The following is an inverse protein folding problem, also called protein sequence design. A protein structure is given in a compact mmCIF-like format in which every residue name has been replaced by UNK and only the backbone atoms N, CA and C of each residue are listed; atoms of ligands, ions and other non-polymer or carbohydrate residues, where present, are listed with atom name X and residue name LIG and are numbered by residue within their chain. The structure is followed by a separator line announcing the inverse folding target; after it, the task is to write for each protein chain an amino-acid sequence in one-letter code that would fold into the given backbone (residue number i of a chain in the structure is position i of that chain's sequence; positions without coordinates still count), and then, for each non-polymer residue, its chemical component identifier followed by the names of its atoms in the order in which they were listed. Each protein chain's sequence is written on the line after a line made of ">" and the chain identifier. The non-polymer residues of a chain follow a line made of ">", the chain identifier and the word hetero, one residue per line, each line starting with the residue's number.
data_IF_241879683900
#
_entry.id   IF_241879683900
#
_cell.length_a   1.000
_cell.length_b   1.000
_cell.length_c   1.000
_cell.angle_alpha   90.00
_cell.angle_beta   90.00
_cell.angle_gamma   90.00
#
_symmetry.space_group_name_H-M   'P 1'
#
loop_
_entity.id
_entity.type
_entity.pdbx_description
1 polymer ?
#
# COMPACT_ATOMS: atom_id res chain seq x y z
N UNK A 1 -72.00 -9.21 -6.99
CA UNK A 1 -70.74 -8.66 -7.68
C UNK A 1 -69.75 -8.97 -6.94
N UNK A 2 -68.68 -9.02 -7.94
CA UNK A 2 -67.21 -9.21 -7.19
C UNK A 2 -66.13 -7.91 -7.15
N UNK A 3 -65.85 -7.77 -6.35
CA UNK A 3 -64.76 -6.22 -6.32
C UNK A 3 -63.43 -6.70 -6.78
N UNK A 4 -62.59 -6.78 -7.36
CA UNK A 4 -61.36 -7.33 -7.71
C UNK A 4 -60.71 -6.30 -7.54
N UNK A 5 -59.68 -6.18 -6.89
CA UNK A 5 -58.37 -5.64 -6.10
C UNK A 5 -57.10 -5.66 -7.09
N UNK A 6 -57.38 -4.80 -7.70
CA UNK A 6 -56.02 -5.02 -8.54
C UNK A 6 -54.67 -4.58 -7.80
N UNK A 7 -54.22 -5.11 -7.20
CA UNK A 7 -52.79 -5.31 -6.31
C UNK A 7 -51.52 -4.48 -7.70
N UNK A 8 -51.27 -3.24 -7.68
CA UNK A 8 -49.95 -3.30 -8.21
C UNK A 8 -49.07 -3.22 -7.58
N UNK A 9 -47.84 -4.40 -7.99
CA UNK A 9 -46.43 -4.60 -7.63
C UNK A 9 -45.97 -4.11 -8.73
N UNK A 10 -45.68 -2.41 -7.40
CA UNK A 10 -44.48 -1.91 -8.11
C UNK A 10 -43.08 -2.98 -7.50
N UNK A 11 -42.42 -3.12 -8.66
CA UNK A 11 -41.33 -3.91 -8.81
C UNK A 11 -40.16 -2.82 -8.67
N UNK A 12 -39.84 -2.36 -7.72
CA UNK A 12 -38.44 -1.81 -7.69
C UNK A 12 -37.40 -1.77 -8.57
N UNK A 13 -36.79 -1.13 -9.57
CA UNK A 13 -36.35 -1.41 -10.92
C UNK A 13 -34.48 -2.40 -9.65
N UNK A 14 -34.36 -3.38 -10.14
CA UNK A 14 -33.12 -3.74 -9.42
C UNK A 14 -31.60 -2.52 -10.03
N UNK A 15 -31.77 -2.12 -9.15
CA UNK A 15 -30.28 -1.09 -9.46
C UNK A 15 -29.30 -1.78 -9.88
N UNK A 16 -28.53 -1.55 -11.41
CA UNK A 16 -27.65 -2.49 -12.23
C UNK A 16 -26.71 -1.70 -11.53
N UNK A 17 -25.73 -2.93 -10.92
CA UNK A 17 -25.12 -2.64 -10.34
C UNK A 17 -23.57 -1.88 -11.24
N UNK A 18 -23.28 -0.82 -11.16
CA UNK A 18 -22.11 -0.64 -11.78
C UNK A 18 -21.64 -1.30 -12.06
N UNK A 19 -21.16 -2.26 -13.68
CA UNK A 19 -20.31 -2.95 -13.84
C UNK A 19 -18.65 -2.10 -13.65
N UNK A 20 -18.14 -3.08 -12.85
CA UNK A 20 -16.44 -2.86 -12.59
C UNK A 20 -15.76 -2.75 -13.52
N UNK A 21 -14.95 -2.11 -14.09
CA UNK A 21 -13.53 -2.43 -15.22
C UNK A 21 -12.55 -2.69 -14.53
N UNK A 22 -11.61 -3.39 -15.54
CA UNK A 22 -10.37 -3.49 -15.11
C UNK A 22 -9.58 -2.49 -16.02
N UNK A 23 -9.17 -1.80 -15.67
CA UNK A 23 -7.95 -0.81 -16.04
C UNK A 23 -6.50 -1.38 -16.35
N UNK A 24 -6.31 -1.99 -15.72
CA UNK A 24 -4.54 -2.74 -15.23
C UNK A 24 -4.44 -3.74 -14.41
N UNK A 25 -3.36 -4.31 -15.15
CA UNK A 25 -3.12 -5.38 -14.07
C UNK A 25 -1.53 -5.93 -14.25
N UNK A 26 -1.13 -5.86 -12.57
CA UNK A 26 0.39 -6.54 -12.31
C UNK A 26 0.59 -7.77 -11.94
N UNK A 27 1.74 -8.37 -11.79
CA UNK A 27 1.62 -9.94 -11.41
C UNK A 27 2.40 -9.97 -10.15
N UNK A 28 1.53 -10.98 -9.05
CA UNK A 28 2.27 -10.63 -7.39
C UNK A 28 3.42 -10.85 -6.92
N UNK A 29 4.13 -11.44 -8.32
CA UNK A 29 5.60 -12.19 -8.16
C UNK A 29 6.18 -11.16 -8.80
N UNK A 30 5.88 -9.93 -9.56
CA UNK A 30 6.53 -9.32 -10.42
C UNK A 30 6.52 -7.99 -9.15
N UNK A 31 5.59 -7.32 -8.99
CA UNK A 31 5.46 -6.63 -7.50
C UNK A 31 6.60 -7.08 -6.56
N UNK A 32 6.37 -8.17 -6.11
CA UNK A 32 7.66 -8.89 -5.07
C UNK A 32 8.90 -8.54 -5.53
N UNK A 33 9.19 -9.04 -7.00
CA UNK A 33 10.52 -8.95 -7.38
C UNK A 33 10.75 -7.21 -7.60
N UNK A 34 9.70 -6.25 -7.99
CA UNK A 34 10.35 -5.23 -7.80
C UNK A 34 10.27 -4.79 -6.21
N UNK A 35 10.13 -4.96 -5.20
CA UNK A 35 10.28 -4.77 -3.94
C UNK A 35 12.17 -4.51 -3.74
N UNK A 36 12.45 -5.93 -4.52
CA UNK A 36 13.94 -6.33 -4.06
C UNK A 36 15.13 -4.66 -4.63
N UNK A 37 14.37 -4.49 -6.08
CA UNK A 37 15.03 -3.38 -6.61
C UNK A 37 15.04 -1.84 -6.23
N UNK A 38 13.71 -1.75 -5.43
CA UNK A 38 13.39 -0.66 -4.62
C UNK A 38 14.29 -0.29 -3.48
N UNK A 39 14.44 -1.70 -2.90
CA UNK A 39 15.46 -1.57 -1.99
C UNK A 39 16.65 -0.75 -1.98
N UNK A 40 17.10 -0.10 -1.04
CA UNK A 40 18.49 0.20 -0.67
C UNK A 40 19.85 -0.86 -0.50
N UNK A 41 20.81 -0.84 -1.97
CA UNK A 41 21.96 -1.56 -1.58
C UNK A 41 22.68 -0.95 -0.42
N UNK A 42 23.71 -1.84 0.75
CA UNK A 42 24.32 -1.50 1.09
C UNK A 42 25.34 -2.44 1.37
N UNK A 43 26.45 -2.51 1.36
CA UNK A 43 27.94 -3.31 1.54
C UNK A 43 28.18 -2.70 3.33
N UNK A 44 28.56 -3.62 3.82
CA UNK A 44 28.95 -3.42 5.11
C UNK A 44 29.65 -4.58 6.11
N UNK A 45 30.94 -4.29 6.52
CA UNK A 45 31.71 -5.44 6.85
C UNK A 45 31.78 -6.48 5.73
N UNK A 46 31.90 -6.51 4.89
CA UNK A 46 32.41 -7.53 3.83
C UNK A 46 30.97 -8.01 3.16
N UNK A 47 29.94 -7.90 3.74
CA UNK A 47 29.02 -8.31 3.12
C UNK A 47 27.63 -7.33 2.51
N UNK A 48 26.87 -7.86 1.55
CA UNK A 48 25.68 -6.80 1.28
C UNK A 48 24.18 -7.03 1.86
N UNK A 49 23.84 -5.53 1.73
CA UNK A 49 22.31 -5.86 2.36
C UNK A 49 21.43 -4.98 1.36
N UNK A 50 20.11 -5.48 1.41
CA UNK A 50 19.13 -4.76 1.13
C UNK A 50 18.30 -3.86 2.42
N UNK A 51 18.61 -2.97 2.50
CA UNK A 51 17.65 -1.93 3.55
C UNK A 51 16.11 -1.42 2.68
N UNK A 52 14.76 -1.14 3.22
CA UNK A 52 13.67 -0.49 2.86
C UNK A 52 13.00 -0.35 4.09
N UNK A 53 12.37 0.21 4.03
CA UNK A 53 10.64 0.44 4.80
C UNK A 53 9.42 -0.78 4.51
N UNK A 54 8.81 -1.53 5.55
CA UNK A 54 8.43 -2.26 5.38
C UNK A 54 6.71 -1.46 6.35
N UNK A 55 5.83 -1.77 6.41
CA UNK A 55 4.86 -1.18 6.97
C UNK A 55 3.71 -2.57 7.38
N UNK A 56 3.23 -2.22 8.87
CA UNK A 56 2.15 -3.29 9.54
C UNK A 56 0.79 -2.69 8.88
N UNK A 57 -0.18 -3.46 10.15
CA UNK A 57 -1.41 -3.16 9.98
C UNK A 57 -2.07 -2.09 10.87
N UNK A 58 -1.16 -1.40 11.36
CA UNK A 58 -1.65 -0.42 12.71
C UNK A 58 -1.01 1.10 11.48
N UNK A 59 -0.67 0.37 10.41
CA UNK A 59 0.20 1.64 9.77
C UNK A 59 1.85 2.43 9.91
N UNK A 60 1.94 1.94 10.95
CA UNK A 60 3.45 2.21 10.99
C UNK A 60 4.15 1.92 10.21
N UNK A 61 5.14 2.24 10.40
CA UNK A 61 6.39 2.14 9.49
C UNK A 61 7.50 1.55 9.93
N UNK A 62 8.68 0.58 9.28
CA UNK A 62 9.20 -0.35 9.96
C UNK A 62 10.92 -0.41 9.15
N UNK A 63 11.36 0.21 9.98
CA UNK A 63 12.82 0.51 8.86
C UNK A 63 13.26 -1.67 9.15
N UNK A 64 13.84 -2.05 8.12
CA UNK A 64 14.45 -3.36 7.35
C UNK A 64 15.40 -3.85 6.67
N UNK A 65 16.17 -4.46 7.25
CA UNK A 65 17.61 -4.79 6.69
C UNK A 65 17.78 -6.37 6.68
N UNK A 66 17.87 -6.71 5.14
CA UNK A 66 17.66 -7.97 4.94
C UNK A 66 19.26 -8.53 3.96
N UNK A 67 19.56 -9.33 3.81
CA UNK A 67 21.31 -9.89 3.06
C UNK A 67 20.66 -9.84 1.66
N UNK A 68 21.43 -9.33 0.66
CA UNK A 68 20.94 -9.28 -0.42
C UNK A 68 20.78 -10.65 -1.44
N UNK A 69 21.57 -11.87 -0.91
CA UNK A 69 21.34 -12.20 -1.79
C UNK A 69 20.25 -13.32 -1.11
N UNK A 70 19.16 -12.69 -0.64
CA UNK A 70 18.16 -13.96 0.17
C UNK A 70 18.96 -14.65 1.04
N UNK A 71 17.62 -15.77 1.50
CA UNK A 71 17.58 -16.05 3.06
C UNK A 71 17.04 -15.84 4.04
N UNK A 72 17.27 -16.69 5.28
CA UNK A 72 16.64 -15.95 6.73
C UNK A 72 18.06 -15.06 7.51
N UNK A 73 17.55 -14.25 8.02
CA UNK A 73 18.38 -13.50 8.65
C UNK A 73 18.52 -11.74 8.41
N UNK A 74 17.43 -11.66 8.01
CA UNK A 74 16.83 -10.11 8.43
C UNK A 74 16.23 -9.45 9.30
N UNK A 75 16.56 -8.36 9.67
CA UNK A 75 16.16 -7.51 11.15
C UNK A 75 14.98 -6.70 10.76
N UNK A 76 14.36 -6.46 11.42
CA UNK A 76 13.00 -5.74 11.64
C UNK A 76 13.62 -4.68 12.44
N UNK A 77 12.90 -3.19 12.40
CA UNK A 77 12.74 -2.66 13.71
C UNK A 77 11.93 -1.04 13.51
N UNK A 78 11.36 -0.60 14.84
CA UNK A 78 10.88 0.59 14.60
C UNK A 78 11.25 1.36 14.69
N UNK A 79 10.72 2.94 14.77
CA UNK A 79 11.47 3.98 14.49
C UNK A 79 12.35 4.31 16.27
N UNK A 80 11.32 4.00 17.48
CA UNK A 80 11.79 3.64 18.25
C UNK A 80 13.25 2.82 19.06
N UNK A 81 12.87 1.66 18.06
CA UNK A 81 14.03 0.96 18.49
C UNK A 81 15.46 1.42 17.92
N UNK A 82 15.12 2.02 16.40
CA UNK A 82 16.31 2.33 16.04
C UNK A 82 16.74 3.89 16.84
N UNK A 83 16.27 5.16 16.98
CA UNK A 83 15.78 5.97 18.23
C UNK A 83 17.08 5.60 19.78
N UNK A 84 16.62 4.55 20.29
CA UNK A 84 17.24 3.63 21.02
C UNK A 84 18.50 3.41 20.92
N UNK A 85 19.06 2.63 19.96
CA UNK A 85 20.04 2.11 19.18
C UNK A 85 19.93 0.34 18.95
N UNK A 86 20.00 0.16 18.37
CA UNK A 86 19.65 -1.72 17.97
C UNK A 86 20.65 -2.20 17.28
N UNK A 87 20.82 -3.70 17.97
CA UNK A 87 21.98 -4.24 17.11
C UNK A 87 21.31 -5.02 15.98
N UNK A 88 21.93 -5.42 14.64
CA UNK A 88 21.49 -6.80 14.00
C UNK A 88 22.89 -7.36 14.05
N UNK A 89 22.18 -8.95 14.46
CA UNK A 89 23.05 -9.91 15.17
C UNK A 89 22.83 -11.11 13.72
N UNK A 90 23.53 -11.49 12.68
CA UNK A 90 23.38 -12.54 11.66
C UNK A 90 24.32 -12.61 10.79
N UNK A 91 24.73 -13.47 10.32
CA UNK A 91 25.58 -14.03 9.20
C UNK A 91 27.09 -13.84 9.83
N UNK A 92 27.22 -13.84 11.34
CA UNK A 92 28.81 -13.95 11.68
C UNK A 92 28.54 -11.93 11.69
N UNK A 93 28.15 -11.72 11.76
CA UNK A 93 28.28 -10.25 11.29
C UNK A 93 27.28 -9.49 12.96
N UNK A 94 27.71 -8.53 13.32
CA UNK A 94 27.26 -7.64 14.36
C UNK A 94 27.46 -6.51 13.58
N UNK A 95 25.93 -5.77 13.71
CA UNK A 95 25.56 -4.20 13.29
C UNK A 95 25.01 -3.11 14.35
N UNK A 96 25.52 -2.06 14.40
CA UNK A 96 24.68 -1.23 15.09
C UNK A 96 24.12 -0.01 14.48
N UNK A 97 22.88 -0.31 14.70
CA UNK A 97 21.78 0.53 14.05
C UNK A 97 21.56 1.69 14.84
N UNK A 98 21.34 2.84 14.29
CA UNK A 98 21.15 4.35 15.29
C UNK A 98 20.63 4.98 13.62
N UNK A 99 18.87 5.86 14.77
CA UNK A 99 18.40 6.63 13.87
C UNK A 99 18.41 8.41 14.77
N UNK A 100 18.96 9.15 14.13
CA UNK A 100 19.28 10.21 14.51
C UNK A 100 18.82 11.44 13.34
N UNK A 101 17.32 12.20 13.84
CA UNK A 101 16.95 13.00 12.74
C UNK A 101 16.46 12.88 11.41
N UNK A 102 16.03 11.90 11.46
CA UNK A 102 15.50 11.35 9.75
C UNK A 102 16.99 10.52 9.06
N UNK A 103 17.87 10.25 9.93
CA UNK A 103 19.15 9.67 9.48
C UNK A 103 19.67 8.31 10.16
N UNK A 104 19.28 7.10 9.27
CA UNK A 104 19.48 6.15 9.55
C UNK A 104 21.58 5.68 9.75
N UNK A 105 22.16 5.36 10.61
CA UNK A 105 23.17 4.70 10.55
C UNK A 105 23.39 3.34 10.84
N UNK A 106 24.54 2.64 10.05
CA UNK A 106 24.75 1.69 10.61
C UNK A 106 26.41 1.47 10.48
N UNK A 107 26.58 0.67 11.20
CA UNK A 107 28.25 0.64 11.76
C UNK A 107 28.74 -0.79 12.50
N UNK A 108 29.54 -1.35 11.80
CA UNK A 108 30.01 -2.35 12.43
C UNK A 108 31.13 -2.06 13.73
N UNK A 109 31.37 -3.01 14.82
CA UNK A 109 32.50 -3.57 15.86
C UNK A 109 33.81 -2.70 15.51
N UNK A 110 34.41 -2.52 14.29
CA UNK A 110 35.29 -1.73 13.56
C UNK A 110 35.89 -0.72 13.19
N UNK A 111 34.47 0.19 13.29
CA UNK A 111 34.01 1.67 13.17
C UNK A 111 33.60 2.01 11.34
N UNK A 112 33.68 0.96 10.89
CA UNK A 112 32.71 0.84 9.27
C UNK A 112 31.29 1.65 9.12
N UNK A 113 30.92 2.53 8.52
CA UNK A 113 29.50 3.39 8.79
C UNK A 113 29.33 3.42 7.57
N UNK A 114 28.09 3.78 7.48
CA UNK A 114 26.95 3.98 6.28
C UNK A 114 25.75 4.99 7.18
N UNK A 115 25.65 5.78 6.86
CA UNK A 115 24.70 6.34 6.54
C UNK A 115 23.71 6.61 5.38
N UNK A 116 22.45 6.88 5.68
CA UNK A 116 21.68 7.48 5.00
C UNK A 116 19.89 7.92 5.30
N UNK A 117 19.32 8.90 4.57
CA UNK A 117 18.18 9.29 5.23
C UNK A 117 16.90 7.84 5.11
N UNK A 118 16.04 7.92 6.11
CA UNK A 118 14.65 7.30 6.35
C UNK A 118 13.61 7.79 4.74
N UNK A 119 13.61 9.22 4.81
CA UNK A 119 13.22 9.22 3.25
C UNK A 119 13.89 9.30 2.31
N UNK A 120 15.14 8.68 2.21
CA UNK A 120 15.76 7.88 0.73
C UNK A 120 15.13 6.64 0.46
N UNK A 121 14.54 6.21 1.62
CA UNK A 121 14.04 4.64 1.55
C UNK A 121 12.59 4.66 1.14
N UNK A 122 11.64 5.87 1.33
CA UNK A 122 10.68 6.15 0.78
C UNK A 122 10.39 6.24 -0.64
N UNK A 123 11.63 7.72 -1.45
CA UNK A 123 12.38 7.73 -2.54
C UNK A 123 12.61 6.67 -3.16
N UNK A 124 13.06 5.76 -2.98
CA UNK A 124 13.08 4.64 -3.62
C UNK A 124 12.36 3.57 -3.72
N UNK A 125 11.41 3.53 -2.87
CA UNK A 125 10.36 2.66 -2.62
C UNK A 125 8.95 3.23 -3.96
N UNK A 126 9.14 4.48 -3.87
CA UNK A 126 8.20 5.07 -5.01
C UNK A 126 9.17 5.04 -6.30
N UNK A 127 9.99 5.46 -6.60
CA UNK A 127 10.67 5.52 -7.72
C UNK A 127 11.05 3.94 -8.63
N UNK A 128 10.83 3.31 -7.77
CA UNK A 128 11.52 2.21 -8.63
C UNK A 128 10.49 0.74 -8.20
N UNK A 129 9.10 1.29 -7.97
CA UNK A 129 8.08 0.36 -7.88
C UNK A 129 7.06 0.82 -9.25
N UNK A 130 6.61 -0.47 -9.53
CA UNK A 130 6.02 -0.40 -10.02
C UNK A 130 4.53 1.11 -10.50
N UNK A 131 4.30 1.67 -11.18
CA UNK A 131 3.45 3.16 -10.96
C UNK A 131 1.86 2.81 -11.46
N UNK A 132 0.95 3.28 -11.51
CA UNK A 132 0.02 3.33 -11.75
C UNK A 132 -0.63 4.57 -12.00
N UNK A 133 -1.30 5.20 -13.13
CA UNK A 133 -1.90 5.94 -12.74
C UNK A 133 -3.30 6.47 -12.70
N UNK A 134 -4.45 6.43 -12.15
CA UNK A 134 -5.45 6.61 -12.07
C UNK A 134 -6.30 8.04 -12.49
N UNK A 135 -6.81 7.88 -13.82
CA UNK A 135 -7.53 8.48 -14.58
C UNK A 135 -7.26 9.66 -15.14
N UNK A 136 -5.99 9.55 -15.18
CA UNK A 136 -4.77 10.86 -15.53
C UNK A 136 -4.95 11.84 -14.39
N UNK A 137 -5.78 11.89 -13.27
CA UNK A 137 -4.99 12.57 -12.12
C UNK A 137 -3.97 12.58 -10.98
N UNK A 138 -3.83 10.69 -11.14
CA UNK A 138 -2.95 10.51 -9.24
C UNK A 138 -2.34 9.06 -10.29
N UNK A 139 -1.14 9.57 -9.42
CA UNK A 139 -0.26 8.16 -9.96
C UNK A 139 0.39 7.63 -8.28
N UNK A 140 0.11 6.67 -7.91
CA UNK A 140 0.69 5.53 -7.24
C UNK A 140 1.58 4.67 -7.64
N UNK A 141 2.67 4.57 -6.56
CA UNK A 141 3.16 3.66 -6.64
C UNK A 141 2.74 2.36 -5.77
N UNK A 142 2.98 1.17 -6.27
CA UNK A 142 2.68 -0.01 -5.94
C UNK A 142 3.49 -1.49 -5.50
N UNK A 143 3.79 -1.57 -4.32
CA UNK A 143 4.48 -2.30 -3.17
C UNK A 143 4.26 -3.09 -2.90
N UNK A 144 4.37 -4.82 -3.48
CA UNK A 144 4.51 -6.05 -1.98
C UNK A 144 4.67 -5.50 -1.05
N UNK A 145 3.77 -5.47 -0.17
CA UNK A 145 4.32 -5.77 1.39
C UNK A 145 4.61 -7.08 1.97
N UNK A 146 5.66 -7.83 2.27
CA UNK A 146 5.74 -8.96 2.51
C UNK A 146 6.19 -8.72 4.19
N UNK A 147 5.06 -8.55 4.84
CA UNK A 147 5.57 -8.47 6.30
C UNK A 147 6.32 -9.65 6.89
N UNK A 148 7.33 -9.83 7.69
CA UNK A 148 7.48 -10.53 8.60
C UNK A 148 6.70 -10.78 10.15
N UNK A 149 5.76 -9.81 10.44
CA UNK A 149 5.11 -9.29 11.48
C UNK A 149 3.81 -9.88 11.44
N UNK A 150 3.09 -9.67 10.56
CA UNK A 150 1.68 -10.02 10.58
C UNK A 150 1.07 -11.25 9.54
N UNK A 151 2.18 -11.76 9.48
CA UNK A 151 2.45 -13.25 8.34
C UNK A 151 1.25 -13.14 7.10
N UNK A 152 0.63 -11.98 6.83
CA UNK A 152 -0.72 -11.57 5.61
C UNK A 152 0.27 -10.82 5.05
N UNK A 153 0.52 -11.49 3.38
CA UNK A 153 0.53 -10.73 2.64
C UNK A 153 -0.43 -9.57 1.85
N UNK A 154 0.15 -8.02 1.90
CA UNK A 154 -0.28 -7.08 1.32
C UNK A 154 0.33 -5.87 0.46
N UNK A 155 -0.49 -5.30 -0.13
CA UNK A 155 -0.04 -4.36 -1.32
C UNK A 155 -0.24 -2.70 -0.30
N UNK A 156 1.18 -2.11 -0.48
CA UNK A 156 1.09 -0.73 -0.21
C UNK A 156 0.85 0.09 -1.35
N UNK A 157 0.13 1.12 -1.42
CA UNK A 157 0.35 2.01 -2.31
C UNK A 157 0.54 3.39 -1.42
N UNK A 158 1.68 4.12 -2.53
CA UNK A 158 2.32 5.35 -1.88
C UNK A 158 2.15 6.05 -3.01
N UNK A 159 1.65 7.91 -2.87
CA UNK A 159 1.25 8.58 -3.38
C UNK A 159 2.24 9.76 -3.00
N UNK A 160 2.77 10.63 -3.73
CA UNK A 160 3.53 11.81 -3.36
C UNK A 160 2.73 13.26 -3.23
N UNK A 161 2.74 13.74 -2.61
CA UNK A 161 1.91 14.71 -2.95
C UNK A 161 2.62 16.02 -3.04
N UNK A 162 2.28 17.39 -3.37
CA UNK A 162 2.57 18.45 -3.74
C UNK A 162 3.65 19.26 -2.95
N UNK A 163 2.82 18.78 -1.54
CA UNK A 163 3.79 19.18 -0.46
C UNK A 163 4.76 18.71 -0.04
N UNK A 164 5.50 17.55 -0.83
CA UNK A 164 6.60 16.31 -0.74
C UNK A 164 6.48 15.18 -0.05
N UNK A 165 5.13 15.21 0.75
CA UNK A 165 5.26 14.24 2.07
C UNK A 165 4.42 12.88 1.19
N UNK A 166 4.92 11.79 1.54
CA UNK A 166 4.12 10.44 0.91
C UNK A 166 3.40 10.38 2.14
N UNK A 167 1.91 9.90 1.40
CA UNK A 167 0.97 9.53 1.79
C UNK A 167 0.63 7.86 1.21
N UNK A 168 0.71 7.17 2.36
CA UNK A 168 0.50 5.41 1.72
C UNK A 168 -0.62 4.93 2.51
N UNK A 169 -1.25 3.70 2.02
CA UNK A 169 -2.00 2.90 2.41
C UNK A 169 -1.36 1.01 2.69
N UNK A 170 -2.01 0.63 3.65
CA UNK A 170 -1.67 -0.80 3.36
C UNK A 170 -3.15 -1.44 3.28
N UNK A 171 -2.93 -2.48 2.27
CA UNK A 171 -4.36 -2.94 1.84
C UNK A 171 -3.77 -4.72 1.83
N UNK A 172 -4.40 -5.56 3.29
CA UNK A 172 -4.30 -7.03 3.07
C UNK A 172 -4.96 -7.68 1.89
N UNK A 173 -4.51 -8.63 0.93
CA UNK A 173 -5.10 -9.42 -0.32
C UNK A 173 -6.39 -10.39 0.55
N UNK A 174 -6.33 -10.57 2.04
CA UNK A 174 -7.82 -10.97 1.89
C UNK A 174 -8.66 -9.98 1.77
N UNK A 175 -8.94 -8.75 2.18
CA UNK A 175 -9.89 -7.76 2.13
C UNK A 175 -10.03 -7.38 0.52
N UNK A 176 -9.19 -7.68 -0.20
CA UNK A 176 -9.53 -7.36 -1.71
C UNK A 176 -9.65 -8.53 -2.19
N UNK A 177 -9.17 -10.30 -2.30
CA UNK A 177 -10.25 -11.16 -2.71
C UNK A 177 -11.00 -11.13 -3.17
N UNK A 178 -12.56 -10.58 -1.92
CA UNK A 178 -14.03 -10.58 -2.70
C UNK A 178 -14.46 -9.78 -3.07
N UNK A 179 -13.79 -8.34 -3.16
CA UNK A 179 -14.32 -6.92 -3.35
C UNK A 179 -12.89 -5.89 -3.73
N UNK A 180 -13.57 -5.11 -4.76
CA UNK A 180 -12.39 -4.30 -4.41
C UNK A 180 -12.44 -3.19 -4.00
N UNK A 181 -11.20 -2.71 -3.41
CA UNK A 181 -10.82 -1.50 -2.25
C UNK A 181 -10.75 -0.58 -3.02
N UNK A 182 -11.82 0.41 -3.09
CA UNK A 182 -11.72 2.12 -3.07
C UNK A 182 -10.61 2.64 -2.94
N UNK A 183 -10.11 3.48 -3.63
CA UNK A 183 -8.57 4.10 -3.01
C UNK A 183 -8.99 5.44 -3.38
N UNK A 184 -9.39 5.75 -4.61
CA UNK A 184 -9.66 7.34 -4.72
C UNK A 184 -11.03 7.68 -5.56
N UNK A 185 -11.34 8.56 -5.36
CA UNK A 185 -12.32 9.17 -6.67
C UNK A 185 -12.22 10.77 -6.73
N UNK A 186 -12.33 10.36 -8.87
CA UNK A 186 -11.55 11.36 -9.20
C UNK A 186 -12.73 11.45 -10.38
N UNK A 187 -12.80 12.78 -11.12
CA UNK A 187 -13.66 12.82 -12.42
C UNK A 187 -15.25 11.55 -12.87
N UNK A 188 -16.15 11.68 -10.95
CA UNK A 188 -17.04 11.00 -11.19
C UNK A 188 -16.89 9.54 -11.45
N UNK A 189 -15.54 9.00 -11.20
CA UNK A 189 -15.30 7.37 -10.90
C UNK A 189 -14.53 7.11 -10.37
N UNK A 190 -14.94 6.19 -9.50
CA UNK A 190 -14.11 5.30 -8.53
C UNK A 190 -13.22 4.48 -8.82
N UNK A 191 -12.43 4.60 -8.23
CA UNK A 191 -10.45 3.71 -8.63
C UNK A 191 -9.46 3.07 -7.24
N UNK A 192 -9.35 1.27 -8.34
CA UNK A 192 -9.48 0.77 -6.62
C UNK A 192 -8.46 -0.02 -7.01
N UNK A 193 -8.62 -1.35 -5.88
CA UNK A 193 -7.42 -2.45 -5.81
C UNK A 193 -8.30 -3.67 -5.87
N UNK A 194 -7.94 -4.93 -6.87
CA UNK A 194 -8.58 -6.47 -6.44
C UNK A 194 -7.36 -7.15 -6.79
N UNK A 195 -7.82 -8.04 -6.00
CA UNK A 195 -6.51 -9.30 -6.41
C UNK A 195 -7.51 -10.79 -6.87
N UNK A 196 -6.93 -10.95 -7.64
CA UNK A 196 -7.71 -12.22 -8.43
C UNK A 196 -6.62 -13.07 -9.02
N UNK A 197 -6.48 -14.42 -8.61
CA UNK A 197 -5.66 -15.28 -8.50
C UNK A 197 -3.79 -14.89 -8.22
N UNK A 198 -3.30 -14.66 -9.27
CA UNK A 198 -1.76 -14.15 -8.48
C UNK A 198 -1.49 -12.48 -9.16
N UNK A 199 -2.78 -12.14 -9.27
CA UNK A 199 -2.84 -10.82 -10.07
C UNK A 199 -3.59 -9.48 -9.18
N UNK A 200 -2.76 -8.81 -9.25
CA UNK A 200 -3.20 -7.21 -8.46
C UNK A 200 -3.63 -6.42 -9.75
N UNK A 201 -5.08 -6.17 -9.73
CA UNK A 201 -5.85 -5.64 -10.30
C UNK A 201 -6.42 -4.50 -10.10
N UNK A 202 -6.15 -3.50 -11.37
CA UNK A 202 -6.51 -2.03 -10.73
C UNK A 202 -7.90 -1.94 -11.43
N UNK A 203 -8.97 -1.58 -10.99
CA UNK A 203 -10.09 -1.67 -11.27
C UNK A 203 -10.92 -0.33 -11.04
N UNK A 204 -12.02 0.43 -11.77
CA UNK A 204 -12.64 1.39 -11.18
C UNK A 204 -14.47 0.97 -11.93
N UNK A 205 -15.19 2.22 -11.50
CA UNK A 205 -16.63 1.95 -11.41
C UNK A 205 -16.79 3.73 -11.42
N UNK A 206 -18.27 3.65 -12.59
CA UNK A 206 -18.81 4.85 -12.20
C UNK A 206 -19.27 5.59 -10.65
N UNK A 207 -19.38 6.03 -10.17
CA UNK A 207 -20.20 7.04 -9.36
C UNK A 207 -21.85 6.96 -9.74
N UNK A 208 -22.64 6.27 -9.01
CA UNK A 208 -23.94 6.03 -8.93
C UNK A 208 -24.31 7.37 -8.84
N UNK A 209 -24.82 7.56 -9.63
CA UNK A 209 -25.65 9.74 -9.22
C UNK A 209 -26.26 9.28 -7.96
N UNK A 210 -26.09 10.18 -7.21
CA UNK A 210 -27.47 9.88 -5.93
C UNK A 210 -28.92 10.10 -6.72
N UNK A 211 -29.64 9.74 -6.75
CA UNK A 211 -31.03 9.65 -7.31
C UNK A 211 -31.24 11.63 -6.68
N UNK A 212 -32.12 12.11 -7.91
CA UNK A 212 -32.51 13.45 -7.54
C UNK A 212 -33.02 13.46 -6.45
N UNK A 213 -32.27 14.67 -5.32
CA UNK A 213 -32.49 14.44 -3.90
C UNK A 213 -34.17 14.77 -3.86
N UNK A 214 -34.35 14.25 -2.80
CA UNK A 214 -35.63 14.06 -2.06
C UNK A 214 -36.42 14.95 -2.15
N UNK A 215 -37.34 14.85 -2.85
CA UNK A 215 -38.72 16.58 -3.01
C UNK A 215 -38.61 16.99 -1.80
N UNK A 216 -38.52 18.34 -1.46
CA UNK A 216 -38.55 18.84 -0.60
C UNK A 216 -39.79 19.20 0.01
N UNK A 217 -40.83 17.72 -0.40
CA UNK A 217 -42.28 18.14 0.01
C UNK A 217 -42.26 17.66 2.15
N UNK A 218 -42.00 18.65 2.23
CA UNK A 218 -42.63 19.15 3.80
C UNK A 218 -42.79 20.79 3.55
N UNK A 219 -43.56 21.39 2.53
CA UNK A 219 -43.89 22.46 2.62
C UNK A 219 -45.44 22.38 3.28
N UNK A 220 -45.49 22.67 4.70
CA UNK A 220 -46.59 23.64 5.51
C UNK A 220 -47.57 22.57 5.78
N UNK A 221 -48.14 23.27 7.07
CA UNK A 221 -48.92 24.52 7.05
C UNK A 221 -48.43 25.12 8.56
N UNK A 222 -48.92 26.52 8.71
CA UNK A 222 -48.96 27.35 9.48
C UNK A 222 -49.85 26.95 10.54
#
# INVERSE_FOLDING_TARGET
>A
MKNLILLMLFAAPAAARAEVSVIGRESLPVLLAARDKACRPLTIGGQDFLATVVFDGNWSTWFMLKPARGGSGGGIWTEEELVAGSVYSGQGLELRLKETGGVISVETADGERIEFSLTSLFDRLYDYSPQINFGGVMTYAVVRNLGPLTGDAGTVTIRLGSDGLYYYSLTSDKLISASPRWLLVANGMFYGLRVEDTSLLFVSKPVAEAGPAPSAERALPR
#
